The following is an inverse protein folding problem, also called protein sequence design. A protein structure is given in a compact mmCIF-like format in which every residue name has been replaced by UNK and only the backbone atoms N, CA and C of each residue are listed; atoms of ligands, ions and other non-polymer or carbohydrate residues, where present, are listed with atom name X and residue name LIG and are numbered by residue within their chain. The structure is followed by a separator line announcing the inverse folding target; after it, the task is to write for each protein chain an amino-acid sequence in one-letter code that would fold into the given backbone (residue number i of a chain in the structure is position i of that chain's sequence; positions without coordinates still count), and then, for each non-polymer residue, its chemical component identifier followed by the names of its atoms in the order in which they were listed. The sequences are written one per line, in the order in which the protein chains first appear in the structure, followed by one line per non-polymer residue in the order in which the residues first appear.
data_IF_629906133737
#
_entry.id   IF_629906133737
#
_cell.length_a   1.000
_cell.length_b   1.000
_cell.length_c   1.000
_cell.angle_alpha   90.00
_cell.angle_beta   90.00
_cell.angle_gamma   90.00
#
_symmetry.space_group_name_H-M   'P 1'
#
loop_
_entity.id
_entity.type
_entity.pdbx_description
1 polymer ?
#
# COMPACT_ATOMS: atom_id res chain seq x y z
N UNK A 1 -14.13 -14.09 13.67
CA UNK A 1 -15.23 -15.19 13.84
C UNK A 1 -16.40 -14.17 13.40
N UNK A 2 -17.75 -14.74 13.01
CA UNK A 2 -18.95 -14.50 12.48
C UNK A 2 -19.53 -13.19 13.16
N UNK A 3 -19.36 -13.56 14.56
CA UNK A 3 -19.99 -12.21 15.18
C UNK A 3 -19.26 -10.85 15.50
N UNK A 4 -18.05 -11.10 15.37
CA UNK A 4 -17.04 -9.96 15.23
C UNK A 4 -17.44 -9.01 14.24
N UNK A 5 -17.95 -9.82 12.99
CA UNK A 5 -18.44 -8.88 12.03
C UNK A 5 -19.55 -8.16 12.32
N UNK A 6 -20.34 -8.41 12.87
CA UNK A 6 -21.51 -7.90 13.31
C UNK A 6 -21.33 -7.08 14.29
N UNK A 7 -20.21 -7.37 15.22
CA UNK A 7 -19.81 -6.10 16.56
C UNK A 7 -19.19 -5.19 15.66
N UNK A 8 -18.77 -5.78 14.74
CA UNK A 8 -17.85 -4.37 14.00
C UNK A 8 -18.69 -3.50 13.30
N UNK A 9 -19.77 -3.85 12.69
CA UNK A 9 -20.64 -2.82 11.78
C UNK A 9 -21.49 -2.27 13.18
N UNK A 10 -21.97 -2.79 14.24
CA UNK A 10 -22.75 -2.01 15.14
C UNK A 10 -21.82 -0.98 15.46
N UNK A 11 -20.60 -1.35 16.09
CA UNK A 11 -20.04 -0.58 16.27
C UNK A 11 -19.47 0.97 15.54
N UNK A 12 -19.46 0.98 14.26
CA UNK A 12 -19.22 1.84 13.37
C UNK A 12 -20.33 2.42 12.91
N UNK A 13 -21.79 1.87 13.31
CA UNK A 13 -22.77 2.31 13.50
C UNK A 13 -22.91 3.61 14.54
N UNK A 14 -22.93 2.76 15.63
CA UNK A 14 -22.66 3.60 16.78
C UNK A 14 -22.01 4.94 17.14
N UNK A 15 -20.42 4.81 16.29
CA UNK A 15 -19.85 6.01 16.33
C UNK A 15 -20.24 7.12 15.22
N UNK A 16 -21.35 6.40 14.03
CA UNK A 16 -21.23 7.79 13.31
C UNK A 16 -23.00 8.45 13.81
N UNK A 17 -23.74 7.97 14.35
CA UNK A 17 -24.66 7.88 15.28
C UNK A 17 -24.21 8.87 16.54
N UNK A 18 -23.52 8.47 17.30
CA UNK A 18 -22.75 9.52 17.77
C UNK A 18 -22.10 10.73 17.73
N UNK A 19 -21.53 10.56 16.84
CA UNK A 19 -21.08 11.83 16.01
C UNK A 19 -22.00 12.87 14.93
N UNK A 20 -23.11 12.35 14.75
CA UNK A 20 -23.97 12.73 14.24
C UNK A 20 -25.05 13.90 15.42
N UNK A 21 -25.25 12.87 16.40
CA UNK A 21 -25.76 13.63 17.82
C UNK A 21 -25.38 14.68 18.31
N UNK A 22 -23.65 14.45 18.61
CA UNK A 22 -22.44 15.89 19.09
C UNK A 22 -22.63 16.94 17.77
N UNK A 23 -22.96 16.81 16.80
CA UNK A 23 -22.78 17.59 15.88
C UNK A 23 -23.86 18.75 15.67
N UNK A 24 -25.51 18.01 16.38
CA UNK A 24 -26.31 18.65 16.43
C UNK A 24 -26.17 19.64 17.98
N UNK A 25 -25.36 19.55 19.10
CA UNK A 25 -25.33 19.84 20.28
C UNK A 25 -24.27 21.18 20.07
N UNK A 26 -23.52 21.08 19.06
CA UNK A 26 -22.45 21.50 19.06
C UNK A 26 -22.34 22.79 18.39
N UNK A 27 -23.47 22.57 17.06
CA UNK A 27 -23.85 23.23 16.22
C UNK A 27 -22.47 23.44 14.81
N UNK A 28 -21.74 22.12 15.06
CA UNK A 28 -20.84 21.89 13.80
C UNK A 28 -21.24 20.61 12.86
N UNK A 29 -20.10 20.48 11.76
CA UNK A 29 -20.40 19.60 10.69
C UNK A 29 -19.83 18.11 11.77
N UNK A 30 -20.75 17.03 11.37
CA UNK A 30 -20.29 15.97 11.86
C UNK A 30 -18.86 15.25 11.50
N UNK A 31 -18.47 14.83 12.27
CA UNK A 31 -17.06 14.24 12.65
C UNK A 31 -17.65 13.07 11.26
N UNK A 32 -15.89 13.44 10.47
CA UNK A 32 -15.77 11.63 10.04
C UNK A 32 -15.52 11.14 10.20
N UNK A 33 -16.07 9.72 9.78
CA UNK A 33 -15.31 8.33 9.74
C UNK A 33 -14.89 7.57 9.44
N UNK A 34 -13.75 7.25 9.43
CA UNK A 34 -12.99 6.57 7.83
C UNK A 34 -12.23 4.99 8.61
N UNK A 35 -11.75 4.32 7.65
CA UNK A 35 -10.99 2.85 8.71
C UNK A 35 -10.08 2.87 7.29
N UNK A 36 -8.72 2.34 7.77
CA UNK A 36 -7.57 1.46 7.45
C UNK A 36 -8.21 -0.07 7.55
N UNK A 37 -7.96 -0.74 6.30
CA UNK A 37 -7.98 -2.16 6.37
C UNK A 37 -7.03 -2.77 5.70
N UNK A 38 -6.18 -4.00 5.72
CA UNK A 38 -5.98 -4.68 5.13
C UNK A 38 -6.52 -5.20 3.79
N UNK A 39 -5.45 -5.13 2.58
CA UNK A 39 -6.07 -5.12 1.30
C UNK A 39 -6.88 -6.82 0.82
N UNK A 40 -6.55 -7.70 1.78
CA UNK A 40 -7.45 -8.83 1.53
C UNK A 40 -8.27 -9.34 2.34
N UNK A 41 -9.15 -7.94 2.99
CA UNK A 41 -10.05 -8.55 4.75
C UNK A 41 -11.44 -8.30 3.93
N UNK A 42 -11.84 -7.85 2.37
CA UNK A 42 -12.71 -7.63 1.89
C UNK A 42 -13.84 -8.97 2.56
N UNK A 43 -13.74 -10.15 2.51
CA UNK A 43 -14.60 -11.06 2.41
C UNK A 43 -14.45 -11.23 4.26
N UNK A 44 -14.18 -10.71 5.04
CA UNK A 44 -14.11 -10.71 6.72
C UNK A 44 -15.18 -9.90 6.89
N UNK A 45 -15.78 -8.63 6.44
CA UNK A 45 -16.34 -7.55 6.73
C UNK A 45 -17.49 -7.44 6.10
N UNK A 46 -18.49 -6.99 6.81
CA UNK A 46 -19.76 -6.55 5.65
C UNK A 46 -20.00 -5.42 4.71
N UNK A 47 -19.35 -5.79 3.73
CA UNK A 47 -18.96 -4.54 3.30
C UNK A 47 -20.38 -3.05 3.19
N UNK A 48 -21.58 -3.86 2.34
CA UNK A 48 -22.43 -3.16 1.70
C UNK A 48 -22.39 -2.34 2.99
N UNK A 49 -22.83 -2.84 4.30
CA UNK A 49 -23.33 -2.43 5.89
C UNK A 49 -22.57 -1.03 6.03
N UNK A 50 -20.43 -1.85 6.25
CA UNK A 50 -20.07 -0.74 6.65
C UNK A 50 -20.03 0.66 5.68
N UNK A 51 -20.07 0.47 4.67
CA UNK A 51 -19.76 1.49 3.35
C UNK A 51 -21.06 2.36 4.01
N UNK A 52 -22.21 1.83 4.32
CA UNK A 52 -23.38 3.29 5.00
C UNK A 52 -22.54 4.51 5.92
N UNK A 53 -22.16 3.82 6.87
CA UNK A 53 -21.59 4.91 8.11
C UNK A 53 -20.04 5.03 7.93
N UNK A 54 -19.01 4.76 7.58
CA UNK A 54 -17.91 4.94 6.83
C UNK A 54 -17.76 6.33 5.81
N UNK A 55 -17.18 7.02 5.58
CA UNK A 55 -16.96 8.44 4.79
C UNK A 55 -15.91 7.97 3.53
N UNK A 56 -15.06 7.52 4.00
CA UNK A 56 -14.45 6.59 3.32
C UNK A 56 -13.31 5.43 3.45
N UNK A 57 -12.83 4.65 2.82
CA UNK A 57 -12.35 2.95 3.49
C UNK A 57 -10.79 3.33 2.73
N UNK A 58 -9.82 3.24 3.36
CA UNK A 58 -8.35 3.50 2.95
C UNK A 58 -7.97 1.71 2.73
N UNK A 59 -7.73 1.28 1.92
CA UNK A 59 -6.88 -0.75 1.56
C UNK A 59 -5.89 -0.01 1.74
N UNK A 60 -5.23 -0.67 2.80
CA UNK A 60 -3.66 -1.18 3.14
C UNK A 60 -2.96 -1.92 1.76
N UNK A 61 -2.84 -1.27 0.11
CA UNK A 61 -2.69 -2.60 -0.89
C UNK A 61 -1.33 -2.92 -0.94
N UNK A 62 -0.35 -2.66 0.30
CA UNK A 62 1.16 -3.15 0.53
C UNK A 62 1.36 -3.87 1.04
N UNK A 63 2.68 -4.23 1.35
CA UNK A 63 2.97 -5.52 2.78
C UNK A 63 2.29 -7.11 2.20
N UNK A 64 2.22 -7.00 1.19
CA UNK A 64 2.38 -8.49 0.89
C UNK A 64 3.36 -9.27 0.39
N UNK A 65 4.68 -8.74 0.82
CA UNK A 65 5.90 -9.74 1.10
C UNK A 65 6.79 -9.06 1.50
N UNK A 66 7.66 -9.65 2.39
CA UNK A 66 8.66 -9.01 3.05
C UNK A 66 9.48 -9.73 3.69
N UNK A 67 10.70 -9.95 3.76
CA UNK A 67 12.20 -10.39 4.54
C UNK A 67 11.81 -11.10 5.70
N UNK A 68 11.08 -10.26 6.45
CA UNK A 68 10.32 -10.77 8.21
C UNK A 68 9.18 -11.81 8.00
N UNK A 69 8.72 -12.33 6.88
CA UNK A 69 7.27 -13.09 7.28
C UNK A 69 7.55 -14.36 6.12
N UNK A 70 8.27 -13.79 4.70
CA UNK A 70 8.41 -14.24 3.38
C UNK A 70 9.80 -15.21 3.33
N UNK A 71 9.84 -16.17 2.94
CA UNK A 71 10.57 -16.82 2.59
C UNK A 71 11.48 -16.94 1.37
N UNK A 72 10.50 -16.18 0.22
CA UNK A 72 10.97 -15.91 -0.89
C UNK A 72 10.50 -14.57 -1.34
N UNK A 73 11.44 -13.86 -1.71
CA UNK A 73 11.35 -12.69 -2.54
C UNK A 73 10.01 -12.61 -3.42
N UNK A 74 9.61 -11.71 -2.67
CA UNK A 74 8.23 -11.31 -4.02
C UNK A 74 8.04 -9.45 -3.15
N UNK A 75 7.39 -9.20 -4.19
CA UNK A 75 6.46 -7.65 -4.74
C UNK A 75 6.15 -7.33 -3.30
N UNK A 76 6.81 -5.96 -2.53
CA UNK A 76 5.80 -5.50 -1.40
C UNK A 76 4.79 -5.25 -2.17
N UNK A 77 3.90 -4.25 -3.37
CA UNK A 77 2.84 -4.26 -3.32
C UNK A 77 2.74 -3.65 -5.42
N UNK A 78 2.43 -5.88 -5.88
CA UNK A 78 2.16 -5.87 -7.05
C UNK A 78 1.36 -5.46 -7.73
N UNK A 79 0.72 -4.43 -8.72
CA UNK A 79 0.28 -3.97 -9.29
C UNK A 79 -1.25 -4.68 -10.18
N UNK A 80 -0.67 -5.73 -10.74
CA UNK A 80 -1.64 -6.61 -11.56
C UNK A 80 -1.42 -8.24 -11.69
N UNK A 81 -0.11 -8.80 -11.26
CA UNK A 81 -0.38 -9.93 -11.02
C UNK A 81 0.95 -10.33 -9.91
N UNK A 82 1.22 -11.36 -9.37
CA UNK A 82 2.18 -11.64 -8.79
C UNK A 82 2.73 -13.14 -8.64
N UNK A 83 4.15 -12.83 -9.07
CA UNK A 83 4.95 -13.77 -9.36
C UNK A 83 5.31 -15.01 -8.70
N UNK A 84 4.67 -14.35 -7.39
CA UNK A 84 4.75 -15.39 -6.16
C UNK A 84 3.45 -16.31 -5.71
N UNK A 85 2.81 -15.55 -6.44
CA UNK A 85 0.97 -15.98 -5.62
C UNK A 85 0.16 -15.44 -6.15
N UNK A 86 -1.03 -14.58 -5.78
CA UNK A 86 -2.31 -13.91 -5.60
C UNK A 86 -2.47 -12.94 -5.11
N UNK A 87 -1.08 -12.56 -4.56
CA UNK A 87 -1.67 -11.11 -3.74
C UNK A 87 -0.77 -9.87 -4.61
N UNK A 88 -2.04 -9.17 -5.02
CA UNK A 88 -1.63 -7.84 -5.94
C UNK A 88 -3.09 -7.04 -6.05
N UNK A 89 -2.47 -5.53 -6.03
CA UNK A 89 -3.17 -4.22 -5.57
C UNK A 89 -4.50 -4.53 -6.67
N UNK A 90 -4.59 -4.82 -7.64
CA UNK A 90 -6.07 -4.73 -8.87
C UNK A 90 -7.23 -5.67 -8.50
N UNK A 91 -6.25 -7.10 -8.31
CA UNK A 91 -7.40 -8.01 -7.34
C UNK A 91 -7.90 -7.30 -5.98
N UNK A 92 -7.14 -6.93 -5.43
CA UNK A 92 -7.44 -6.41 -4.03
C UNK A 92 -8.56 -5.51 -3.80
N UNK A 93 -8.17 -4.34 -5.09
CA UNK A 93 -9.61 -3.45 -5.49
C UNK A 93 -10.85 -4.27 -5.93
N UNK A 94 -10.71 -5.02 -6.67
CA UNK A 94 -11.79 -5.55 -7.16
C UNK A 94 -12.54 -6.09 -6.10
N UNK A 95 -11.78 -7.11 -4.91
CA UNK A 95 -12.74 -7.65 -4.42
C UNK A 95 -13.45 -6.58 -3.28
N UNK A 96 -12.71 -5.76 -2.84
CA UNK A 96 -12.85 -4.92 -2.06
C UNK A 96 -14.77 -3.74 -2.83
N UNK A 97 -14.49 -3.72 -3.97
CA UNK A 97 -15.69 -3.23 -5.21
C UNK A 97 -17.01 -4.47 -5.59
N UNK A 98 -16.47 -5.70 -5.80
CA UNK A 98 -17.46 -6.44 -5.96
C UNK A 98 -17.93 -6.88 -4.46
N UNK A 99 -17.01 -6.53 -3.73
CA UNK A 99 -17.96 -7.19 -2.17
C UNK A 99 -19.16 -5.75 -1.97
N UNK A 100 -19.21 -5.05 -2.42
CA UNK A 100 -20.27 -3.72 -2.22
C UNK A 100 -20.01 -3.12 -1.95
N UNK A 101 -18.67 -2.23 -2.03
CA UNK A 101 -17.94 -0.84 -1.53
C UNK A 101 -18.00 -0.04 -2.96
N UNK A 102 -18.88 1.08 -2.51
CA UNK A 102 -18.87 2.31 -3.76
C UNK A 102 -17.38 2.56 -4.19
N UNK A 103 -17.29 2.71 -5.08
CA UNK A 103 -15.45 3.40 -5.53
C UNK A 103 -15.14 4.96 -5.01
N UNK A 104 -16.05 5.57 -4.87
CA UNK A 104 -16.10 6.85 -4.60
C UNK A 104 -16.23 6.59 -3.06
N UNK A 105 -16.38 5.71 -2.43
CA UNK A 105 -15.49 5.55 -0.74
C UNK A 105 -14.45 4.53 -0.80
N UNK A 106 -13.76 4.17 -2.31
CA UNK A 106 -12.35 3.48 -1.57
C UNK A 106 -11.14 3.99 -2.54
N UNK A 107 -10.47 4.40 -1.18
CA UNK A 107 -9.03 4.98 -1.61
C UNK A 107 -7.91 4.08 -1.92
N UNK A 108 -7.17 4.18 -2.18
CA UNK A 108 -5.83 3.15 -2.75
C UNK A 108 -4.51 3.48 -1.93
N UNK A 109 -4.16 3.24 -0.74
CA UNK A 109 -3.02 3.02 -0.10
C UNK A 109 -1.80 2.19 -0.71
N UNK A 110 -1.18 3.26 -0.77
CA UNK A 110 0.44 3.57 -1.66
C UNK A 110 1.73 3.52 -0.80
N UNK A 111 2.83 2.88 -0.79
CA UNK A 111 3.88 2.57 -0.12
C UNK A 111 4.65 3.84 -0.69
N UNK A 112 5.29 4.56 0.45
CA UNK A 112 6.61 4.99 0.44
C UNK A 112 7.32 4.89 0.95
N UNK A 113 7.61 3.67 0.85
CA UNK A 113 8.77 2.40 1.38
C UNK A 113 9.18 1.28 0.50
N UNK A 114 10.09 0.28 0.96
CA UNK A 114 10.45 -0.91 0.22
C UNK A 114 10.66 -1.88 1.56
N UNK A 115 10.35 -3.23 1.35
CA UNK A 115 10.92 -4.71 1.72
C UNK A 115 11.87 -4.99 1.39
N UNK A 116 12.80 -5.55 2.34
CA UNK A 116 13.87 -6.14 1.70
C UNK A 116 14.20 -7.32 2.31
N UNK A 117 15.35 -8.40 1.83
CA UNK A 117 15.65 -9.69 1.73
C UNK A 117 16.99 -9.92 1.44
N UNK A 118 17.49 -10.53 2.55
CA UNK A 118 18.88 -11.06 2.80
C UNK A 118 18.90 -12.50 2.06
N UNK A 119 19.93 -13.02 2.12
CA UNK A 119 20.65 -13.78 1.50
C UNK A 119 20.18 -14.44 -0.15
N UNK A 120 19.82 -13.86 -0.52
CA UNK A 120 19.28 -13.68 -1.99
C UNK A 120 20.53 -14.52 -2.98
N UNK A 121 20.12 -15.45 -3.99
CA UNK A 121 21.66 -15.70 -4.95
C UNK A 121 20.85 -15.71 -5.74
N UNK A 122 19.43 -15.50 -6.25
CA UNK A 122 19.37 -15.22 -7.45
C UNK A 122 18.43 -13.91 -7.82
N UNK A 123 19.02 -12.89 -8.39
CA UNK A 123 18.09 -11.58 -8.39
C UNK A 123 16.11 -11.79 -8.99
N UNK A 124 15.87 -12.99 -9.63
CA UNK A 124 15.24 -13.21 -10.04
C UNK A 124 13.80 -12.99 -8.90
N UNK A 125 12.24 -12.53 -8.53
CA UNK A 125 11.47 -12.74 -8.01
C UNK A 125 11.08 -14.22 -7.83
N UNK A 126 10.47 -14.60 -6.75
CA UNK A 126 10.16 -15.95 -5.93
C UNK A 126 11.65 -16.42 -5.73
N UNK A 127 12.61 -16.42 -6.01
CA UNK A 127 14.04 -17.15 -5.43
C UNK A 127 14.32 -17.12 -3.63
N UNK A 128 14.58 -17.96 -2.72
CA UNK A 128 14.65 -18.27 -1.70
C UNK A 128 15.75 -16.92 -0.51
N UNK A 129 15.41 -16.78 0.42
CA UNK A 129 15.36 -15.26 1.16
C UNK A 129 15.78 -16.35 2.46
N UNK A 130 16.59 -15.91 3.30
CA UNK A 130 17.41 -16.18 4.25
C UNK A 130 16.38 -15.54 5.78
N UNK A 131 15.44 -14.26 4.93
CA UNK A 131 15.10 -13.44 6.29
C UNK A 131 15.45 -11.68 5.88
N UNK A 132 14.85 -11.20 6.76
CA UNK A 132 15.53 -9.42 6.93
C UNK A 132 16.08 -9.15 5.67
N UNK A 133 16.55 -8.58 4.86
CA UNK A 133 17.69 -7.76 4.66
C UNK A 133 17.99 -6.76 5.72
N UNK A 134 18.83 -6.21 5.32
CA UNK A 134 19.15 -4.81 6.22
C UNK A 134 18.95 -3.53 6.41
N UNK A 135 19.20 -3.27 8.17
CA UNK A 135 18.27 -2.10 8.48
C UNK A 135 18.44 -0.93 7.32
N UNK A 136 17.86 0.19 7.35
CA UNK A 136 18.21 1.45 7.06
C UNK A 136 18.85 2.22 8.03
N UNK A 137 19.60 3.63 7.89
CA UNK A 137 20.15 4.30 8.29
C UNK A 137 19.53 5.18 8.92
N UNK A 138 18.46 5.48 8.82
CA UNK A 138 17.26 5.89 9.35
C UNK A 138 16.09 5.81 9.62
N UNK A 139 15.31 4.87 8.87
CA UNK A 139 14.56 3.60 9.50
C UNK A 139 14.41 2.56 10.58
N UNK A 140 16.19 1.70 10.43
CA UNK A 140 16.64 0.98 11.61
C UNK A 140 15.67 -0.42 11.94
N UNK A 141 14.74 -0.50 10.96
CA UNK A 141 14.72 -1.94 11.03
C UNK A 141 14.87 -2.84 9.66
N UNK A 142 15.68 -3.40 10.45
CA UNK A 142 15.62 -4.71 8.93
C UNK A 142 14.44 -5.68 8.57
N UNK A 143 15.05 -5.00 7.20
CA UNK A 143 13.92 -5.66 6.27
C UNK A 143 12.78 -3.86 5.70
N UNK A 144 13.05 -3.53 6.20
CA UNK A 144 12.06 -2.09 6.15
C UNK A 144 13.04 -0.53 5.60
N UNK A 145 12.64 -0.12 4.37
CA UNK A 145 13.26 0.91 3.90
C UNK A 145 12.34 2.18 3.12
N UNK A 146 12.88 3.58 3.74
CA UNK A 146 12.51 4.45 3.41
C UNK A 146 12.71 4.70 1.69
N UNK A 147 11.89 5.40 1.09
CA UNK A 147 12.26 5.23 -0.48
C UNK A 147 13.36 6.32 -0.72
N UNK A 148 13.87 7.34 0.06
CA UNK A 148 15.00 7.94 0.27
C UNK A 148 15.98 6.86 0.50
N UNK A 149 16.39 6.26 1.11
CA UNK A 149 16.93 5.16 1.84
C UNK A 149 17.60 4.28 0.31
N UNK A 150 16.36 3.99 -0.36
CA UNK A 150 16.78 2.85 -1.78
C UNK A 150 17.04 3.88 -2.76
N UNK A 151 16.65 5.29 -2.94
CA UNK A 151 17.43 6.25 -3.44
C UNK A 151 18.85 6.38 -3.44
N UNK A 152 19.12 6.60 -2.40
CA UNK A 152 20.60 6.41 -2.11
C UNK A 152 21.53 5.01 -1.81
N UNK A 153 20.72 4.03 -1.77
CA UNK A 153 21.88 2.95 -2.36
C UNK A 153 21.96 2.52 -4.03
N UNK A 154 20.37 2.66 -4.76
CA UNK A 154 20.41 2.79 -5.84
C UNK A 154 22.10 3.74 -6.58
N UNK A 155 21.58 5.12 -6.20
CA UNK A 155 22.84 5.95 -6.58
C UNK A 155 23.98 5.88 -6.16
N UNK A 156 24.10 5.34 -4.95
CA UNK A 156 25.40 4.28 -4.53
C UNK A 156 26.54 3.28 -5.77
N UNK A 157 25.11 3.11 -6.77
CA UNK A 157 25.94 1.80 -7.80
C UNK A 157 25.84 1.12 -7.22
N UNK A 158 25.71 0.54 -5.74
CA UNK A 158 25.77 -1.22 -5.36
C UNK A 158 24.46 -2.07 -5.88
N UNK A 159 23.23 -1.40 -5.59
CA UNK A 159 22.32 -2.28 -6.14
C UNK A 159 22.27 -2.30 -7.42
N UNK A 160 21.81 -2.43 -8.31
CA UNK A 160 21.08 -3.05 -9.45
C UNK A 160 19.39 -2.68 -10.05
N UNK A 161 18.98 -1.96 -10.57
CA UNK A 161 17.61 -1.91 -10.56
C UNK A 161 17.39 -2.92 -11.84
N UNK A 162 15.89 -3.19 -11.44
CA UNK A 162 15.27 -4.31 -12.33
C UNK A 162 13.71 -3.81 -12.31
N UNK A 163 12.70 -4.06 -13.51
CA UNK A 163 11.79 -4.27 -13.86
C UNK A 163 11.18 -5.36 -14.07
N UNK A 164 9.99 -5.44 -12.91
CA UNK A 164 8.79 -7.26 -13.38
C UNK A 164 7.72 -6.42 -13.67
N UNK A 165 7.60 -7.34 -15.54
CA UNK A 165 6.50 -6.75 -16.16
C UNK A 165 5.22 -7.73 -15.66
N UNK A 166 5.65 -8.86 -15.42
CA UNK A 166 4.76 -9.77 -14.55
C UNK A 166 3.71 -8.43 -13.49
N UNK A 167 4.50 -8.05 -12.45
CA UNK A 167 3.80 -7.54 -11.57
C UNK A 167 3.50 -6.11 -11.30
N UNK A 168 4.54 -5.60 -12.98
CA UNK A 168 4.35 -4.37 -12.90
C UNK A 168 4.81 -3.15 -11.87
N UNK A 169 6.48 -3.57 -11.21
CA UNK A 169 6.89 -3.35 -10.08
C UNK A 169 8.19 -3.02 -10.01
N UNK A 170 9.28 -2.46 -9.77
CA UNK A 170 10.46 -1.70 -9.85
C UNK A 170 11.41 -2.90 -8.53
N UNK A 171 12.55 -3.62 -8.77
CA UNK A 171 13.16 -4.49 -7.52
C UNK A 171 14.47 -3.85 -7.92
N UNK A 172 15.07 -4.16 -6.90
CA UNK A 172 16.78 -3.97 -6.77
C UNK A 172 17.81 -4.92 -6.03
N UNK A 173 18.73 -5.18 -6.47
CA UNK A 173 19.39 -6.15 -6.11
C UNK A 173 21.00 -6.35 -6.30
N UNK A 174 21.63 -6.36 -4.97
CA UNK A 174 23.05 -6.39 -5.00
C UNK A 174 23.73 -7.75 -4.69
N UNK A 175 24.47 -7.92 -5.54
CA UNK A 175 25.00 -9.23 -5.41
C UNK A 175 26.17 -9.40 -4.40
N UNK A 176 26.69 -8.33 -4.13
CA UNK A 176 27.78 -8.49 -2.90
C UNK A 176 27.51 -8.89 -1.31
N UNK A 177 26.39 -8.10 -1.38
CA UNK A 177 25.48 -8.38 -0.42
C UNK A 177 24.46 -9.35 0.25
N UNK A 178 23.77 -9.83 -0.72
CA UNK A 178 23.03 -10.88 -1.41
C UNK A 178 21.29 -9.90 -0.90
N UNK A 179 21.48 -9.07 -1.07
CA UNK A 179 20.17 -7.85 -0.51
C UNK A 179 19.55 -7.89 -1.51
N UNK A 180 18.30 -8.05 -1.46
CA UNK A 180 16.77 -7.70 -2.47
C UNK A 180 15.95 -7.27 -2.13
N UNK A 181 15.66 -5.91 -2.71
CA UNK A 181 14.46 -4.61 -2.23
C UNK A 181 13.42 -4.54 -3.41
N UNK A 182 12.41 -4.80 -3.19
CA UNK A 182 10.89 -4.56 -3.65
C UNK A 182 10.61 -3.05 -3.28
N UNK A 183 10.16 -2.13 -4.08
CA UNK A 183 9.69 -0.91 -3.74
C UNK A 183 8.58 -0.17 -5.19
N UNK A 184 8.06 1.05 -4.84
CA UNK A 184 7.72 1.41 -5.76
C UNK A 184 8.08 2.76 -6.16
N UNK A 185 8.08 3.42 -7.53
CA UNK A 185 9.05 4.45 -8.23
C UNK A 185 7.93 5.13 -8.49
N UNK A 186 8.37 5.87 -9.74
CA UNK A 186 7.49 6.54 -10.17
C UNK A 186 6.91 6.56 -11.13
N UNK A 187 7.34 5.32 -12.04
CA UNK A 187 6.72 4.49 -12.93
C UNK A 187 5.19 3.66 -12.91
N UNK A 188 5.88 2.54 -11.14
CA UNK A 188 4.57 2.01 -10.58
C UNK A 188 3.46 2.95 -10.20
N UNK A 189 4.00 3.84 -9.13
CA UNK A 189 3.31 4.39 -9.04
C UNK A 189 1.93 5.16 -9.96
N UNK A 190 3.05 5.64 -11.35
CA UNK A 190 1.63 6.48 -12.11
C UNK A 190 0.75 5.16 -12.85
N UNK A 191 1.29 4.00 -12.86
CA UNK A 191 0.30 3.02 -12.90
C UNK A 191 -0.51 2.39 -12.03
N UNK A 192 -0.06 2.61 -11.17
CA UNK A 192 -1.65 2.43 -9.71
C UNK A 192 -2.67 3.53 -9.67
N UNK A 193 -2.07 5.21 -9.98
CA UNK A 193 -2.95 6.02 -10.21
C UNK A 193 -3.71 5.75 -11.45
N UNK A 194 -3.39 5.31 -12.48
CA UNK A 194 -4.24 5.11 -13.57
C UNK A 194 -5.25 3.61 -13.25
N UNK A 195 -5.31 3.09 -12.22
CA UNK A 195 -6.12 1.87 -11.72
C UNK A 195 -7.33 2.86 -10.54
N UNK A 196 -6.96 3.69 -10.14
CA UNK A 196 -7.64 4.63 -9.49
C UNK A 196 -8.54 5.31 -10.34
N UNK A 197 -8.08 5.79 -11.54
CA UNK A 197 -8.70 6.78 -12.54
C UNK A 197 -9.68 5.52 -13.17
N UNK A 198 -9.16 4.32 -13.56
CA UNK A 198 -10.10 3.60 -14.37
C UNK A 198 -11.09 2.95 -13.67
N UNK A 199 -10.72 3.29 -12.13
CA UNK A 199 -11.94 2.30 -10.98
C UNK A 199 -12.70 3.06 -10.86
N UNK A 200 -12.46 4.27 -10.70
CA UNK A 200 -13.68 5.60 -10.34
C UNK A 200 -13.22 5.95 -8.87
N UNK A 201 -11.70 5.71 -8.04
CA UNK A 201 -11.95 5.12 -6.61
C UNK A 201 -11.54 7.16 -6.19
N UNK A 202 -11.67 6.65 -4.60
CA UNK A 202 -11.86 8.07 -4.45
C UNK A 202 -11.08 8.91 -4.54
N UNK A 203 -9.20 8.22 -4.48
CA UNK A 203 -8.48 8.52 -4.70
C UNK A 203 -7.28 7.54 -4.12
N UNK A 204 -5.61 8.45 -3.75
CA UNK A 204 -5.23 7.66 -3.28
C UNK A 204 -4.34 8.02 -1.55
N UNK A 205 -3.76 7.55 -0.79
CA UNK A 205 -3.11 7.66 0.27
C UNK A 205 -1.76 7.31 0.12
N UNK A 206 -0.75 7.29 1.44
CA UNK A 206 0.55 7.19 1.35
C UNK A 206 0.49 6.65 3.06
N UNK A 207 1.17 5.74 3.28
CA UNK A 207 2.36 5.06 4.37
C UNK A 207 3.71 5.16 3.95
N UNK A 208 4.54 6.07 4.33
CA UNK A 208 3.84 7.79 4.94
C UNK A 208 4.78 8.62 4.35
N UNK A 209 4.38 9.55 4.76
CA UNK A 209 4.69 10.77 4.25
C UNK A 209 5.80 11.21 4.72
N UNK A 210 6.34 10.49 5.81
CA UNK A 210 7.94 11.26 6.47
C UNK A 210 9.14 9.68 5.64
N UNK A 211 8.06 8.52 4.80
CA UNK A 211 9.51 7.76 3.87
C UNK A 211 9.57 8.55 2.49
N UNK A 212 8.98 9.32 1.97
CA UNK A 212 9.46 9.69 0.56
C UNK A 212 10.31 10.34 0.79
N UNK A 213 10.66 10.50 -0.25
CA UNK A 213 12.14 11.74 -0.98
C UNK A 213 11.63 13.14 -0.83
N UNK A 214 11.98 13.49 0.63
CA UNK A 214 11.46 15.10 0.90
C UNK A 214 13.09 15.82 0.87
N UNK A 215 13.99 15.45 0.05
CA UNK A 215 14.99 16.26 -0.28
C UNK A 215 15.21 16.59 -1.77
N UNK A 216 14.11 15.52 -2.70
CA UNK A 216 14.05 15.82 -3.85
C UNK A 216 12.05 16.17 -3.72
N UNK A 217 11.45 17.07 -3.02
CA UNK A 217 10.17 17.24 -2.81
C UNK A 217 9.00 16.31 -3.00
N UNK A 218 9.38 15.27 -1.93
CA UNK A 218 8.73 14.30 -2.08
C UNK A 218 8.04 13.86 -3.75
N UNK A 219 8.82 13.41 -4.57
CA UNK A 219 8.62 12.81 -6.12
C UNK A 219 6.96 11.80 -5.75
N UNK A 220 7.22 11.01 -5.10
CA UNK A 220 6.24 9.67 -5.40
C UNK A 220 4.79 10.45 -5.04
N UNK A 221 4.71 11.27 -4.00
CA UNK A 221 3.16 11.68 -2.99
C UNK A 221 2.97 13.13 -4.24
N UNK A 222 3.82 14.01 -4.53
CA UNK A 222 4.12 15.07 -5.57
C UNK A 222 3.01 14.71 -6.84
N UNK A 223 4.02 13.26 -7.43
CA UNK A 223 3.21 13.32 -8.73
C UNK A 223 1.82 12.35 -9.00
N UNK A 224 1.17 12.00 -8.06
CA UNK A 224 0.06 11.41 -7.04
C UNK A 224 -0.90 12.29 -7.26
N UNK A 225 -0.50 13.77 -6.46
CA UNK A 225 -1.34 14.52 -6.35
C UNK A 225 -1.54 15.29 -7.40
N UNK A 226 -0.43 15.58 -8.46
CA UNK A 226 -0.36 16.61 -9.70
C UNK A 226 -1.70 15.83 -10.22
N UNK A 227 -1.39 15.04 -10.79
CA UNK A 227 -2.35 14.29 -11.41
C UNK A 227 -3.69 14.03 -10.92
N UNK A 228 -4.45 13.62 -10.02
CA UNK A 228 -5.63 13.29 -8.99
C UNK A 228 -5.83 14.43 -8.80
N UNK A 229 -5.43 16.06 -8.68
CA UNK A 229 -6.35 17.17 -9.23
C UNK A 229 -6.16 17.94 -10.69
N UNK A 230 -6.17 17.23 -11.11
CA UNK A 230 -6.01 17.02 -12.56
C UNK A 230 -5.14 18.31 -13.03
N UNK A 231 -3.97 18.36 -12.77
CA UNK A 231 -2.79 19.35 -12.61
C UNK A 231 -1.90 18.15 -13.72
N UNK A 232 -1.67 19.15 -15.38
CA UNK A 232 -1.15 18.64 -16.38
C UNK A 232 0.57 18.91 -15.94
#
# INVERSE_FOLDING_TARGET
RPQDRENFTALLKEFKEAAAAEAKISGKEPLLLTMASGAHKAKTLDLPEISKYLDWIDIMAYDFYGGGWSKETGMNAPLTNDPTGDFYVAKAVDEWLDGGVPPEKLVLGMPTYGRSFGGVEDPRPASKSEGAGPKGRCTGEPGFLAYYEINDLIESGKYKTYWDDVSNTPYAYDASSKSWITYDDLRSISLKVDLIDKKNLAGGMFWAIDLDDFQNDYPIITSVARRLRGGA
#
